data_IF_281625809155
#
_entry.id   IF_281625809155
#
_cell.length_a   1.000
_cell.length_b   1.000
_cell.length_c   1.000
_cell.angle_alpha   90.00
_cell.angle_beta   90.00
_cell.angle_gamma   90.00
#
_symmetry.space_group_name_H-M   'P 1'
#
loop_
_entity.id
_entity.type
_entity.pdbx_description
1 polymer ?
#
# COMPACT_ATOMS: atom_id res chain seq x y z
N UNK A 1 8.34 25.84 25.89
CA UNK A 1 9.15 24.35 25.18
C UNK A 1 10.47 24.99 24.77
N UNK A 2 11.42 23.88 25.24
CA UNK A 2 13.17 24.17 25.08
C UNK A 2 12.99 24.12 23.20
N UNK A 3 14.22 24.76 22.35
CA UNK A 3 14.52 24.08 20.94
C UNK A 3 14.91 23.11 21.35
N UNK A 4 14.24 22.15 20.34
CA UNK A 4 14.55 21.06 20.14
C UNK A 4 13.43 19.77 20.39
N UNK A 5 12.74 19.89 21.64
CA UNK A 5 11.52 19.03 22.31
C UNK A 5 10.26 19.13 21.49
N UNK A 6 10.20 18.63 20.47
CA UNK A 6 8.85 17.99 19.61
C UNK A 6 7.94 17.13 20.23
N UNK A 7 6.89 17.67 20.96
CA UNK A 7 5.73 16.62 21.78
C UNK A 7 5.12 15.78 20.64
N UNK A 8 5.56 14.84 19.67
CA UNK A 8 4.83 14.35 18.86
C UNK A 8 6.06 13.23 18.73
N UNK A 9 5.02 11.66 18.37
CA UNK A 9 5.88 10.40 18.24
C UNK A 9 7.03 10.56 16.99
N UNK A 10 7.46 11.56 16.23
CA UNK A 10 8.08 11.86 15.28
C UNK A 10 9.50 12.05 15.97
N UNK A 11 10.53 10.77 15.88
CA UNK A 11 11.54 11.44 16.55
C UNK A 11 12.62 12.12 16.07
N UNK A 12 14.06 12.38 16.51
CA UNK A 12 15.35 13.01 16.02
C UNK A 12 14.85 13.02 14.33
N UNK A 13 14.28 12.21 13.48
CA UNK A 13 13.91 12.66 12.11
C UNK A 13 15.20 12.16 11.06
N UNK A 14 16.62 11.38 11.79
CA UNK A 14 17.50 10.61 11.21
C UNK A 14 17.71 9.79 12.34
N UNK A 15 18.25 8.55 11.80
CA UNK A 15 18.55 7.33 12.48
C UNK A 15 19.66 6.49 11.30
N UNK A 16 20.74 5.58 12.29
CA UNK A 16 22.22 5.76 11.64
C UNK A 16 21.89 3.91 11.65
N UNK A 17 21.28 3.46 12.65
CA UNK A 17 20.51 1.82 12.85
C UNK A 17 20.26 1.21 11.11
N UNK A 18 20.07 2.10 9.97
CA UNK A 18 19.89 1.37 8.88
C UNK A 18 17.96 1.11 8.30
N UNK A 19 16.98 1.34 10.13
CA UNK A 19 15.44 1.48 9.81
C UNK A 19 14.99 2.96 9.93
N UNK A 20 13.74 2.85 9.10
CA UNK A 20 13.46 4.20 8.48
C UNK A 20 12.51 4.68 9.83
N UNK A 21 12.43 6.29 10.11
CA UNK A 21 11.06 6.21 10.95
C UNK A 21 9.73 6.12 9.80
N UNK A 22 8.54 6.30 10.80
CA UNK A 22 6.95 6.06 10.64
C UNK A 22 6.73 7.02 9.50
N UNK A 23 6.22 6.52 8.27
CA UNK A 23 5.96 7.15 7.31
C UNK A 23 4.71 7.88 7.83
N UNK A 24 4.49 9.22 8.19
CA UNK A 24 3.39 10.22 8.31
C UNK A 24 3.17 10.85 6.82
N UNK A 25 1.77 11.23 7.42
CA UNK A 25 0.93 12.20 5.74
C UNK A 25 1.41 13.27 6.12
N UNK A 26 1.92 14.22 7.12
CA UNK A 26 2.32 15.39 7.35
C UNK A 26 4.07 15.56 7.07
N UNK A 27 5.22 14.73 7.40
CA UNK A 27 5.96 14.63 7.37
C UNK A 27 6.78 14.36 6.21
N UNK A 28 7.60 15.26 5.85
CA UNK A 28 9.11 15.10 4.75
C UNK A 28 9.93 13.69 5.06
N UNK A 29 10.07 12.78 4.41
CA UNK A 29 10.90 11.86 4.72
C UNK A 29 11.80 11.88 3.74
N UNK A 30 13.31 11.56 4.08
CA UNK A 30 14.39 11.69 3.14
C UNK A 30 15.28 10.88 3.77
N UNK A 31 16.61 10.60 3.06
CA UNK A 31 17.88 9.70 3.07
C UNK A 31 19.00 10.69 2.73
N UNK A 32 20.26 10.50 3.60
CA UNK A 32 21.18 11.18 3.44
C UNK A 32 22.32 10.04 2.89
N UNK A 33 23.17 10.61 1.65
CA UNK A 33 23.94 9.17 1.30
C UNK A 33 25.23 10.26 0.74
N UNK A 34 26.24 9.34 0.56
CA UNK A 34 27.68 9.87 0.01
C UNK A 34 28.10 9.23 -1.22
N UNK A 35 27.51 9.10 -2.66
CA UNK A 35 27.57 8.98 -3.80
C UNK A 35 29.00 9.26 -4.58
N UNK A 36 29.59 10.10 -3.59
CA UNK A 36 31.10 10.63 -4.69
C UNK A 36 32.10 11.02 -3.00
N UNK A 37 31.87 10.98 -1.94
CA UNK A 37 32.74 10.98 -0.87
C UNK A 37 32.04 12.69 -0.31
N UNK A 38 30.97 13.50 -0.91
CA UNK A 38 30.57 14.12 -0.73
C UNK A 38 28.92 14.01 -0.20
N UNK A 39 28.35 14.50 0.98
CA UNK A 39 27.22 14.41 1.75
C UNK A 39 25.98 15.09 1.10
N UNK A 40 25.26 13.98 0.76
CA UNK A 40 23.90 14.84 -0.12
C UNK A 40 22.72 14.33 0.78
N UNK A 41 21.66 14.79 0.65
CA UNK A 41 20.38 15.08 1.13
C UNK A 41 19.09 15.29 -0.05
N UNK A 42 18.44 14.32 -0.23
CA UNK A 42 17.54 14.10 -1.24
C UNK A 42 16.11 13.67 -0.03
N UNK A 43 14.86 14.26 -0.65
CA UNK A 43 12.89 13.46 -0.31
C UNK A 43 13.47 12.17 -0.83
N UNK A 44 12.63 11.33 0.25
CA UNK A 44 12.59 9.46 -0.58
C UNK A 44 11.50 10.34 -1.82
N UNK A 45 11.07 9.04 -3.45
CA UNK A 45 10.79 9.42 -3.36
C UNK A 45 9.29 8.60 -3.76
N UNK A 46 8.85 8.69 -4.01
CA UNK A 46 6.91 8.05 -4.07
C UNK A 46 6.78 6.82 -4.33
N UNK A 47 7.64 6.23 -4.80
CA UNK A 47 7.45 5.01 -5.22
C UNK A 47 8.68 4.42 -4.13
N UNK A 48 9.44 5.18 -3.68
CA UNK A 48 9.90 4.88 -2.45
C UNK A 48 9.69 4.22 -1.27
N UNK A 49 9.03 5.12 -0.90
CA UNK A 49 7.74 5.01 0.22
C UNK A 49 6.75 3.72 -0.07
N UNK A 50 6.46 3.65 -1.30
CA UNK A 50 5.39 2.71 -2.00
C UNK A 50 6.07 1.33 -1.52
N UNK A 51 7.39 1.53 -1.36
CA UNK A 51 8.01 0.07 -1.41
C UNK A 51 8.21 -0.32 0.31
N UNK A 52 8.24 1.04 0.78
CA UNK A 52 8.74 1.07 2.50
C UNK A 52 7.42 0.49 2.76
N UNK A 53 6.38 0.61 2.67
CA UNK A 53 4.62 0.37 2.73
C UNK A 53 4.72 -1.24 2.45
N UNK A 54 5.36 -1.92 1.28
CA UNK A 54 5.59 -3.00 0.68
C UNK A 54 4.59 -2.92 -0.82
N UNK A 55 4.02 -1.82 -0.91
CA UNK A 55 3.25 -1.56 -1.92
C UNK A 55 3.72 -1.76 -3.62
N UNK A 56 3.07 -2.79 -4.00
CA UNK A 56 3.22 -2.44 -5.48
C UNK A 56 3.73 -1.59 -6.11
N UNK A 57 4.80 -1.46 -7.10
CA UNK A 57 5.08 -0.32 -8.02
C UNK A 57 4.29 0.77 -8.37
N UNK A 58 4.12 1.63 -8.07
CA UNK A 58 2.91 2.92 -8.51
C UNK A 58 1.49 2.78 -7.97
N UNK A 59 1.13 1.88 -7.21
CA UNK A 59 -0.03 1.65 -6.24
C UNK A 59 -0.80 3.04 -5.97
N UNK A 60 -0.24 3.95 -5.20
CA UNK A 60 -1.42 5.21 -5.20
C UNK A 60 -1.07 6.31 -6.92
N UNK A 61 -0.55 5.83 -7.64
CA UNK A 61 -0.67 6.48 -8.66
C UNK A 61 -2.65 6.16 -9.10
N UNK A 62 -3.16 7.75 -8.85
CA UNK A 62 -4.52 7.65 -9.40
C UNK A 62 -4.92 8.65 -9.93
N UNK A 63 -6.28 8.52 -10.59
CA UNK A 63 -6.78 10.19 -11.27
C UNK A 63 -7.00 11.02 -10.22
N UNK A 64 -6.90 12.49 -10.72
CA UNK A 64 -6.04 13.49 -9.93
C UNK A 64 -6.53 15.14 -10.55
N UNK A 65 -7.24 15.46 -10.06
CA UNK A 65 -8.27 16.43 -10.46
C UNK A 65 -8.55 16.81 -12.12
N UNK A 66 -9.34 15.44 -13.02
CA UNK A 66 -9.26 15.28 -13.81
C UNK A 66 -8.77 14.93 -14.84
N UNK A 67 -7.45 14.67 -14.49
CA UNK A 67 -6.23 14.10 -15.32
C UNK A 67 -5.92 12.62 -14.92
N UNK A 68 -5.13 11.93 -15.90
CA UNK A 68 -4.95 10.66 -15.84
C UNK A 68 -3.84 9.95 -14.82
N UNK A 69 -4.25 9.03 -14.54
CA UNK A 69 -3.11 8.15 -13.06
C UNK A 69 -1.49 8.55 -13.42
N UNK A 70 -1.00 8.74 -14.85
CA UNK A 70 0.42 8.95 -14.75
C UNK A 70 0.74 10.98 -14.25
N UNK A 71 -0.28 11.27 -14.47
CA UNK A 71 -0.12 12.76 -14.41
C UNK A 71 -0.40 12.99 -12.79
N UNK A 72 -0.46 11.41 -12.21
CA UNK A 72 -1.04 12.03 -10.44
C UNK A 72 0.35 12.64 -9.82
N UNK A 73 -0.14 13.50 -9.12
CA UNK A 73 0.70 14.15 -8.72
C UNK A 73 1.42 13.51 -7.30
N UNK A 74 2.82 14.25 -6.73
CA UNK A 74 3.86 13.24 -5.93
C UNK A 74 2.99 13.82 -4.21
N UNK A 75 2.19 14.61 -3.96
CA UNK A 75 1.68 15.24 -2.56
C UNK A 75 0.50 14.59 -2.17
N UNK A 76 -0.32 13.85 -3.21
CA UNK A 76 -1.37 13.01 -2.96
C UNK A 76 -0.84 11.25 -2.81
N UNK A 77 0.32 11.10 -3.51
CA UNK A 77 0.99 9.86 -3.48
C UNK A 77 1.60 9.49 -1.96
N UNK A 78 2.00 10.64 -1.37
CA UNK A 78 2.58 10.80 0.12
C UNK A 78 1.84 10.62 1.24
N UNK A 79 0.43 11.52 0.99
CA UNK A 79 -0.49 11.41 1.56
C UNK A 79 -1.20 9.85 1.53
N UNK A 80 -1.22 9.41 0.46
CA UNK A 80 -1.37 8.24 0.66
C UNK A 80 -1.07 7.04 0.93
N UNK A 81 0.63 7.13 1.01
CA UNK A 81 1.17 6.00 1.96
C UNK A 81 1.37 6.45 3.18
N UNK A 82 1.47 7.65 3.69
CA UNK A 82 1.55 8.66 5.11
C UNK A 82 0.47 7.65 5.97
N UNK A 83 -0.78 7.74 5.07
CA UNK A 83 -2.38 7.50 5.87
C UNK A 83 -2.36 5.77 5.92
N UNK A 84 -1.86 5.12 5.28
CA UNK A 84 -1.94 3.78 4.98
C UNK A 84 -1.15 2.77 6.60
N UNK A 85 -1.23 1.44 6.12
CA UNK A 85 -0.79 0.33 6.90
C UNK A 85 0.47 -0.67 6.14
N UNK A 86 1.41 -0.88 6.84
CA UNK A 86 2.33 -1.18 5.94
C UNK A 86 1.37 -2.61 5.42
N UNK A 87 1.90 -3.41 4.18
CA UNK A 87 1.28 -4.61 3.70
C UNK A 87 1.80 -6.05 4.11
N UNK A 88 2.75 -5.63 4.76
CA UNK A 88 3.50 -7.01 5.28
C UNK A 88 2.88 -7.34 6.73
N UNK A 89 2.47 -6.49 7.57
CA UNK A 89 1.89 -6.31 8.67
C UNK A 89 0.51 -6.57 8.20
N UNK A 90 -0.11 -5.66 7.78
CA UNK A 90 -1.69 -6.06 7.47
C UNK A 90 -2.08 -8.07 6.93
N UNK A 91 -1.11 -8.37 6.10
CA UNK A 91 -1.30 -9.71 5.71
C UNK A 91 -0.78 -10.37 6.74
N UNK A 92 -0.13 -10.26 8.00
CA UNK A 92 0.44 -11.50 8.66
C UNK A 92 -0.91 -11.72 9.51
N UNK A 93 -1.90 -10.44 9.63
CA UNK A 93 -2.77 -9.93 10.99
C UNK A 93 -4.14 -10.64 10.16
N UNK A 94 -4.35 -10.36 8.91
CA UNK A 94 -5.27 -10.92 7.87
C UNK A 94 -5.45 -12.71 7.60
N UNK A 95 -4.19 -13.43 7.49
CA UNK A 95 -4.14 -15.01 7.42
C UNK A 95 -4.93 -15.55 9.10
N UNK A 96 -4.26 -14.48 10.43
CA UNK A 96 -4.86 -15.08 11.40
C UNK A 96 -6.31 -15.24 11.64
N UNK A 97 -6.70 -13.88 11.27
CA UNK A 97 -8.30 -14.03 11.54
C UNK A 97 -8.85 -14.70 10.23
N UNK A 98 -8.42 -14.99 9.14
CA UNK A 98 -8.98 -16.19 7.87
C UNK A 98 -8.92 -17.35 8.79
N UNK A 99 -7.99 -17.63 9.50
CA UNK A 99 -8.23 -19.07 9.98
C UNK A 99 -8.78 -19.50 11.48
N UNK A 100 -8.81 -18.19 11.56
CA UNK A 100 -10.26 -18.15 13.27
C UNK A 100 -11.71 -17.77 12.07
N UNK A 101 -11.94 -17.61 11.41
CA UNK A 101 -13.28 -17.60 10.66
C UNK A 101 -13.23 -18.50 9.84
N UNK A 102 -12.63 -19.08 9.43
CA UNK A 102 -12.74 -20.77 9.20
C UNK A 102 -13.00 -21.76 10.11
N UNK A 103 -12.49 -21.80 11.26
CA UNK A 103 -12.66 -22.72 12.07
C UNK A 103 -14.04 -22.35 12.91
N UNK A 104 -14.46 -21.15 13.10
CA UNK A 104 -16.13 -20.69 13.73
C UNK A 104 -17.00 -21.12 12.48
N UNK A 105 -16.85 -20.65 11.39
CA UNK A 105 -17.62 -21.61 9.85
C UNK A 105 -18.06 -22.42 10.07
N UNK A 106 -17.05 -23.62 9.93
CA UNK A 106 -16.90 -25.30 10.34
C UNK A 106 -17.50 -25.27 11.59
N UNK A 107 -16.97 -25.16 12.82
CA UNK A 107 -18.99 -25.25 13.77
C UNK A 107 -19.20 -25.03 14.14
N UNK A 108 -19.92 -23.66 13.27
CA UNK A 108 -21.34 -23.11 12.51
C UNK A 108 -22.01 -24.15 11.83
N UNK A 109 -21.47 -24.71 11.25
CA UNK A 109 -22.00 -25.61 9.87
C UNK A 109 -21.97 -24.95 9.02
N UNK A 110 -21.55 -23.99 8.71
CA UNK A 110 -21.51 -22.47 7.75
C UNK A 110 -20.74 -23.03 6.45
N UNK A 111 -21.13 -23.78 5.48
CA UNK A 111 -19.84 -24.06 4.16
C UNK A 111 -19.07 -22.65 3.62
N UNK A 112 -17.51 -22.87 3.63
CA UNK A 112 -16.78 -22.22 3.20
C UNK A 112 -17.01 -21.43 2.28
N UNK A 113 -16.56 -20.23 2.01
CA UNK A 113 -16.89 -19.00 0.95
C UNK A 113 -15.78 -19.47 -0.11
N UNK A 114 -16.06 -20.76 -0.91
CA UNK A 114 -15.24 -20.82 -1.83
C UNK A 114 -15.54 -20.29 -3.24
N UNK A 115 -14.46 -19.26 -3.77
CA UNK A 115 -14.63 -18.90 -5.28
C UNK A 115 -15.76 -18.35 -5.77
N UNK A 116 -16.39 -17.18 -5.96
CA UNK A 116 -17.07 -16.04 -6.81
C UNK A 116 -15.88 -16.07 -8.35
N UNK A 117 -14.87 -16.24 -8.12
CA UNK A 117 -13.94 -15.75 -9.44
C UNK A 117 -14.03 -17.25 -10.36
N UNK A 118 -14.36 -18.40 -10.38
CA UNK A 118 -14.40 -20.01 -11.51
C UNK A 118 -15.60 -19.68 -11.57
N UNK A 119 -16.59 -19.52 -11.33
CA UNK A 119 -18.03 -19.37 -11.76
C UNK A 119 -18.26 -18.20 -12.99
N UNK A 120 -17.68 -17.34 -12.99
CA UNK A 120 -18.38 -16.21 -13.77
C UNK A 120 -17.68 -16.56 -15.62
N UNK A 121 -16.34 -17.16 -15.22
CA UNK A 121 -16.01 -17.32 -16.85
C UNK A 121 -16.39 -18.25 -17.39
N UNK A 122 -16.80 -19.71 -17.31
CA UNK A 122 -17.89 -20.69 -17.92
C UNK A 122 -19.00 -20.34 -18.32
N UNK A 123 -19.90 -19.23 -17.92
CA UNK A 123 -20.76 -19.05 -18.27
C UNK A 123 -21.09 -17.89 -19.79
N UNK A 124 -19.85 -17.07 -19.88
CA UNK A 124 -19.31 -16.25 -20.49
C UNK A 124 -19.02 -17.02 -22.26
N UNK A 125 -18.70 -18.36 -22.30
CA UNK A 125 -18.14 -18.98 -23.46
C UNK A 125 -19.40 -19.89 -24.21
N UNK A 126 -20.57 -19.66 -23.78
CA UNK A 126 -21.94 -20.53 -24.11
C UNK A 126 -23.12 -19.66 -24.90
N UNK A 127 -22.78 -18.17 -25.11
CA UNK A 127 -23.62 -17.22 -25.38
C UNK A 127 -23.50 -16.30 -26.76
N UNK A 128 -22.19 -17.12 -27.25
CA UNK A 128 -21.55 -16.34 -28.68
C UNK A 128 -22.04 -17.12 -30.21
N UNK A 129 -22.72 -18.29 -30.12
CA UNK A 129 -22.64 -19.09 -31.00
C UNK A 129 -24.42 -19.36 -31.58
N UNK A 130 -25.48 -18.63 -31.41
CA UNK A 130 -26.79 -18.29 -31.70
C UNK A 130 -27.21 -17.34 -31.90
N UNK A 131 -26.61 -16.23 -32.48
CA UNK A 131 -27.83 -15.60 -33.39
C UNK A 131 -26.99 -14.83 -34.37
N UNK A 132 -26.50 -15.30 -35.66
CA UNK A 132 -26.50 -14.68 -36.96
C UNK A 132 -26.62 -15.52 -37.70
N UNK A 133 -27.99 -16.28 -37.89
CA UNK A 133 -28.40 -16.07 -39.65
C UNK A 133 -29.84 -16.66 -39.70
N UNK A 134 -30.34 -15.09 -40.29
CA UNK A 134 -31.83 -15.40 -40.86
C UNK A 134 -31.77 -13.64 -41.41
#
# INVERSE_FOLDING_TARGET
MKPGERSGGSGMGVSEEGVMYTQTAGDVHGVAYTPSGKPTVRKLLPLECERLMGFPDNHTRIPWNGKSEEECPDAPRYKACGNSMAVNCMMWIGERIQKVEEKISHERGEFPVREITEASNESSNHIKTEEINE
#
